data_IF_396905825300
#
_entry.id   IF_396905825300
#
_cell.length_a   1.000
_cell.length_b   1.000
_cell.length_c   1.000
_cell.angle_alpha   90.00
_cell.angle_beta   90.00
_cell.angle_gamma   90.00
#
_symmetry.space_group_name_H-M   'P 1'
#
loop_
_entity.id
_entity.type
_entity.pdbx_description
1 polymer ?
#
# COMPACT_ATOMS: atom_id res chain seq x y z
N UNK A 1 11.14 -18.14 9.41
CA UNK A 1 9.88 -19.16 9.31
C UNK A 1 9.65 -19.68 8.04
N UNK A 2 9.92 -19.02 6.96
CA UNK A 2 9.60 -20.23 5.75
C UNK A 2 11.09 -19.66 5.16
N UNK A 3 11.25 -20.65 4.24
CA UNK A 3 12.89 -21.29 3.73
C UNK A 3 12.36 -21.83 2.26
N UNK A 4 13.35 -21.45 1.62
CA UNK A 4 13.39 -22.37 0.08
C UNK A 4 13.29 -24.17 0.19
N UNK A 5 12.70 -24.60 -0.62
CA UNK A 5 12.43 -26.29 -0.83
C UNK A 5 11.76 -26.75 0.73
N UNK A 6 10.57 -25.59 1.37
CA UNK A 6 10.00 -25.83 2.45
C UNK A 6 8.77 -26.49 1.93
N UNK A 7 8.17 -27.85 2.45
CA UNK A 7 6.59 -28.39 1.96
C UNK A 7 6.13 -27.07 1.80
N UNK A 8 5.08 -27.10 0.49
CA UNK A 8 4.05 -26.28 0.07
C UNK A 8 2.70 -27.19 -0.43
N UNK A 9 1.64 -26.59 -0.59
CA UNK A 9 -0.05 -27.37 -0.94
C UNK A 9 0.19 -26.49 -2.39
N UNK A 10 0.18 -26.79 -3.92
CA UNK A 10 0.00 -25.98 -5.14
C UNK A 10 -1.18 -26.16 -5.77
N UNK A 11 -2.23 -24.97 -6.76
CA UNK A 11 -3.00 -25.35 -7.41
C UNK A 11 -2.88 -24.87 -8.81
N UNK A 12 -3.13 -25.68 -9.71
CA UNK A 12 -3.21 -24.73 -11.20
C UNK A 12 -4.57 -24.67 -11.47
N UNK A 13 -5.30 -23.73 -11.51
CA UNK A 13 -6.30 -23.50 -11.35
C UNK A 13 -7.56 -23.81 -12.84
N UNK A 14 -7.90 -24.50 -13.47
CA UNK A 14 -8.43 -24.90 -14.47
C UNK A 14 -10.17 -24.56 -14.57
N UNK A 15 -10.61 -23.90 -13.27
CA UNK A 15 -11.69 -22.71 -12.78
C UNK A 15 -11.48 -22.23 -12.04
N UNK A 16 -12.32 -21.46 -11.54
CA UNK A 16 -12.02 -20.63 -10.53
C UNK A 16 -12.20 -21.05 -9.39
N UNK A 17 -11.39 -21.52 -8.22
CA UNK A 17 -11.51 -21.95 -7.52
C UNK A 17 -12.18 -21.15 -6.09
N UNK A 18 -13.21 -20.36 -6.29
CA UNK A 18 -14.65 -19.94 -6.26
C UNK A 18 -13.85 -19.09 -4.88
N UNK A 19 -14.93 -18.01 -3.95
CA UNK A 19 -14.92 -17.66 -2.52
C UNK A 19 -14.89 -18.31 -1.77
N UNK A 20 -13.52 -19.52 -1.71
CA UNK A 20 -13.80 -20.48 -0.37
C UNK A 20 -12.10 -19.67 0.25
N UNK A 21 -12.00 -19.02 0.51
CA UNK A 21 -10.71 -17.98 0.70
C UNK A 21 -9.76 -19.11 1.18
N UNK A 22 -9.09 -19.21 0.17
CA UNK A 22 -7.92 -20.26 0.42
C UNK A 22 -6.29 -19.90 0.58
N UNK A 23 -6.75 -18.25 0.71
CA UNK A 23 -5.73 -17.76 1.84
C UNK A 23 -5.69 -18.09 3.17
N UNK A 24 -7.15 -18.36 3.75
CA UNK A 24 -7.04 -18.64 5.33
C UNK A 24 -6.64 -19.78 5.54
N UNK A 25 -6.13 -19.95 7.06
CA UNK A 25 -5.25 -21.39 7.48
C UNK A 25 -6.50 -22.32 7.91
N UNK A 26 -7.92 -22.54 7.83
CA UNK A 26 -8.93 -23.17 7.72
C UNK A 26 -9.09 -23.83 6.32
N UNK A 27 -8.32 -23.29 5.22
CA UNK A 27 -9.28 -24.19 4.28
C UNK A 27 -8.27 -25.29 4.27
N UNK A 28 -9.56 -26.15 3.65
CA UNK A 28 -9.12 -27.49 3.17
C UNK A 28 -8.27 -27.56 1.52
N UNK A 29 -6.79 -27.98 1.49
CA UNK A 29 -6.52 -28.05 0.46
C UNK A 29 -6.10 -29.88 0.32
N UNK A 30 -6.55 -31.12 0.83
CA UNK A 30 -6.74 -32.25 0.40
C UNK A 30 -7.21 -32.70 -0.82
N UNK A 31 -8.05 -31.71 -1.42
CA UNK A 31 -8.35 -31.82 -2.55
C UNK A 31 -8.43 -31.46 -3.97
N UNK A 32 -7.67 -31.36 -5.57
CA UNK A 32 -7.36 -30.69 -6.50
C UNK A 32 -6.30 -30.19 -6.13
N UNK A 33 -5.43 -29.58 -5.21
CA UNK A 33 -4.20 -29.29 -4.21
C UNK A 33 -2.73 -30.14 -4.84
N UNK A 34 -1.51 -29.60 -4.98
CA UNK A 34 -0.53 -30.55 -5.28
C UNK A 34 0.47 -30.57 -4.57
N UNK A 35 1.11 -31.72 -4.26
CA UNK A 35 2.37 -31.88 -3.56
C UNK A 35 3.81 -30.45 -4.14
N UNK A 36 4.14 -29.97 -3.51
CA UNK A 36 5.33 -28.94 -3.77
C UNK A 36 6.54 -28.86 -2.97
N UNK A 37 7.68 -27.65 -3.88
CA UNK A 37 7.94 -27.52 -2.64
C UNK A 37 8.50 -25.43 -3.26
N UNK A 38 8.85 -24.86 -1.75
CA UNK A 38 8.41 -23.42 -2.62
C UNK A 38 10.10 -23.11 -3.57
N UNK A 39 10.10 -22.37 -3.80
CA UNK A 39 10.72 -22.02 -4.89
C UNK A 39 10.04 -22.96 -6.08
N UNK A 40 9.04 -22.28 -6.93
CA UNK A 40 8.35 -23.19 -7.58
C UNK A 40 8.25 -22.40 -8.93
N UNK A 41 7.61 -23.08 -10.11
CA UNK A 41 7.32 -22.25 -12.03
C UNK A 41 7.85 -23.41 -12.74
N UNK A 42 7.67 -22.54 -13.95
CA UNK A 42 8.11 -23.24 -14.59
C UNK A 42 9.68 -22.60 -15.53
N UNK A 43 10.12 -23.00 -16.54
CA UNK A 43 11.22 -22.87 -17.18
C UNK A 43 11.58 -23.93 -18.17
N UNK A 44 10.96 -23.23 -19.65
CA UNK A 44 11.34 -24.23 -21.37
C UNK A 44 12.87 -24.46 -21.20
N UNK A 45 13.53 -23.55 -21.10
CA UNK A 45 15.09 -23.34 -21.28
C UNK A 45 15.57 -22.92 -20.21
N UNK A 46 16.99 -23.67 -19.80
CA UNK A 46 17.95 -23.51 -18.52
C UNK A 46 17.83 -22.13 -18.74
N UNK A 47 17.85 -21.33 -17.75
CA UNK A 47 18.09 -19.88 -18.26
C UNK A 47 17.97 -19.46 -16.17
N UNK A 48 17.55 -18.04 -15.78
CA UNK A 48 17.97 -17.58 -14.59
C UNK A 48 17.13 -18.70 -13.52
N UNK A 49 16.36 -19.11 -14.01
CA UNK A 49 15.62 -19.46 -12.58
C UNK A 49 15.72 -20.86 -12.05
N UNK A 50 16.38 -21.88 -12.95
CA UNK A 50 16.67 -22.91 -12.61
C UNK A 50 17.41 -23.23 -11.10
N UNK A 51 18.23 -22.54 -10.71
CA UNK A 51 18.81 -22.61 -9.59
C UNK A 51 18.01 -22.42 -8.77
N UNK A 52 16.99 -21.76 -8.80
CA UNK A 52 15.41 -21.28 -7.45
C UNK A 52 14.63 -22.08 -7.55
N UNK A 53 14.21 -23.08 -8.64
CA UNK A 53 13.29 -23.47 -8.70
C UNK A 53 13.47 -25.45 -8.11
N UNK A 54 12.71 -25.56 -7.09
CA UNK A 54 12.27 -26.75 -6.23
C UNK A 54 11.17 -27.83 -6.27
N UNK A 55 10.72 -26.78 -7.31
CA UNK A 55 8.88 -27.63 -7.85
C UNK A 55 9.06 -27.10 -9.19
N UNK A 56 9.30 -28.12 -10.09
CA UNK A 56 8.97 -27.21 -12.00
C UNK A 56 7.86 -28.06 -12.20
N UNK A 57 6.62 -26.81 -12.75
CA UNK A 57 5.34 -27.17 -13.20
C UNK A 57 5.48 -27.71 -14.69
N UNK A 58 5.58 -28.76 -14.47
CA UNK A 58 5.24 -29.57 -16.33
C UNK A 58 4.10 -29.24 -17.01
N UNK A 59 4.23 -28.65 -18.51
CA UNK A 59 3.33 -28.48 -18.71
C UNK A 59 3.94 -28.59 -20.42
N UNK A 60 3.20 -28.89 -21.35
CA UNK A 60 3.60 -28.81 -22.62
C UNK A 60 3.67 -27.17 -23.02
N UNK A 61 4.89 -26.81 -24.26
CA UNK A 61 5.14 -25.89 -24.63
C UNK A 61 3.93 -24.88 -25.36
N UNK A 62 3.79 -23.68 -24.55
CA UNK A 62 2.85 -22.80 -25.20
C UNK A 62 1.09 -23.40 -23.81
N UNK A 63 1.18 -24.34 -23.39
CA UNK A 63 0.25 -24.61 -22.07
C UNK A 63 0.49 -24.64 -20.68
N UNK A 64 1.56 -23.41 -20.62
CA UNK A 64 1.28 -22.78 -19.19
C UNK A 64 0.23 -22.33 -18.48
N UNK A 65 0.24 -22.11 -17.24
CA UNK A 65 -0.48 -21.15 -16.45
C UNK A 65 -0.55 -20.03 -16.59
N UNK A 66 -0.93 -18.72 -16.76
CA UNK A 66 -0.71 -17.49 -16.38
C UNK A 66 -0.74 -17.28 -14.99
N UNK A 67 -1.37 -18.58 -13.95
CA UNK A 67 -1.53 -18.16 -12.87
C UNK A 67 -0.94 -19.40 -11.94
N UNK A 68 -0.69 -19.26 -10.68
CA UNK A 68 -0.80 -20.25 -9.54
C UNK A 68 -0.77 -20.05 -8.13
N UNK A 69 -1.46 -20.76 -7.31
CA UNK A 69 -1.78 -20.65 -6.32
C UNK A 69 -1.27 -21.33 -5.16
N UNK A 70 -0.38 -21.11 -3.92
CA UNK A 70 0.69 -21.45 -3.12
C UNK A 70 0.25 -21.50 -1.50
N UNK A 71 -0.26 -22.41 -0.90
CA UNK A 71 0.04 -22.67 0.21
C UNK A 71 1.19 -23.23 1.01
N UNK A 72 2.03 -22.46 1.80
CA UNK A 72 3.05 -22.58 2.82
C UNK A 72 2.71 -22.72 4.08
N UNK A 73 2.56 -23.99 4.06
CA UNK A 73 2.49 -24.41 5.94
C UNK A 73 4.33 -23.69 6.99
N UNK A 74 3.61 -23.08 8.15
CA UNK A 74 4.68 -23.14 8.92
C UNK A 74 4.63 -23.26 10.21
N UNK A 75 4.98 -23.27 11.31
CA UNK A 75 4.90 -23.77 12.65
C UNK A 75 5.36 -22.33 13.69
N UNK A 76 4.69 -22.02 14.22
CA UNK A 76 5.13 -21.17 15.37
C UNK A 76 4.99 -21.14 16.92
N UNK A 77 5.97 -21.00 17.45
CA UNK A 77 5.77 -22.15 19.21
C UNK A 77 5.45 -20.51 19.59
N UNK A 78 5.91 -19.59 19.51
CA UNK A 78 4.97 -18.42 20.16
C UNK A 78 5.45 -17.20 19.31
N UNK A 79 4.21 -16.85 18.76
CA UNK A 79 3.74 -15.74 18.14
C UNK A 79 4.16 -14.36 18.88
N UNK A 80 4.06 -14.26 20.23
CA UNK A 80 4.88 -13.17 21.08
C UNK A 80 6.05 -12.84 21.09
N UNK A 81 6.98 -13.96 21.07
CA UNK A 81 8.42 -13.76 20.62
C UNK A 81 8.78 -12.96 19.55
N UNK A 82 8.17 -12.66 18.47
CA UNK A 82 8.64 -12.07 17.38
C UNK A 82 8.37 -10.64 17.04
N UNK A 83 9.35 -9.51 17.06
CA UNK A 83 8.81 -7.85 16.96
C UNK A 83 8.59 -7.99 15.47
N UNK A 84 8.75 -8.32 14.59
CA UNK A 84 8.61 -7.93 13.49
C UNK A 84 8.52 -9.02 12.45
N UNK A 85 7.87 -9.30 11.29
CA UNK A 85 8.17 -9.89 10.07
C UNK A 85 8.51 -9.63 8.74
N UNK A 86 9.37 -9.96 8.34
CA UNK A 86 9.73 -9.65 6.78
C UNK A 86 9.68 -10.71 5.85
N UNK A 87 8.58 -10.72 4.60
CA UNK A 87 8.82 -11.19 3.39
C UNK A 87 9.44 -10.86 2.36
N UNK A 88 10.63 -12.04 2.19
CA UNK A 88 11.10 -11.55 1.04
C UNK A 88 10.83 -12.96 -0.30
N UNK A 89 10.46 -11.98 -1.37
CA UNK A 89 10.32 -12.74 -2.60
C UNK A 89 10.77 -12.67 -3.81
N UNK A 90 11.38 -13.59 -4.37
CA UNK A 90 11.86 -13.43 -5.45
C UNK A 90 10.79 -14.29 -6.58
N UNK A 91 10.81 -13.55 -7.73
CA UNK A 91 9.46 -13.94 -8.25
C UNK A 91 9.37 -13.00 -9.99
N UNK A 92 9.07 -13.73 -11.10
CA UNK A 92 8.90 -13.55 -12.05
C UNK A 92 8.48 -12.48 -12.14
N UNK A 93 6.93 -12.38 -12.89
CA UNK A 93 6.14 -11.61 -13.17
C UNK A 93 5.37 -10.63 -12.06
N UNK A 94 4.53 -11.35 -11.38
CA UNK A 94 3.58 -10.73 -10.21
C UNK A 94 3.28 -11.63 -9.27
N UNK A 95 2.71 -11.15 -7.97
CA UNK A 95 2.58 -12.20 -7.00
C UNK A 95 0.86 -11.21 -6.51
N UNK A 96 0.35 -12.21 -5.56
CA UNK A 96 -0.31 -11.55 -4.48
C UNK A 96 -0.28 -12.47 -3.23
N UNK A 97 -0.09 -11.52 -2.18
CA UNK A 97 0.80 -12.31 -0.95
C UNK A 97 -0.61 -12.56 0.71
N UNK A 98 -0.38 -13.59 0.97
CA UNK A 98 -1.40 -13.74 2.53
C UNK A 98 -0.83 -14.38 3.80
N UNK A 99 -1.42 -13.69 4.92
CA UNK A 99 -1.37 -14.23 6.05
C UNK A 99 -2.16 -14.70 6.46
N UNK A 100 -2.46 -16.16 6.87
CA UNK A 100 -3.42 -16.29 7.14
C UNK A 100 -4.82 -15.54 6.97
N UNK A 101 -5.01 -15.43 5.53
CA UNK A 101 -6.07 -14.76 4.79
C UNK A 101 -6.11 -13.54 4.96
N UNK A 102 -5.09 -12.55 5.81
CA UNK A 102 -4.54 -11.37 5.61
C UNK A 102 -3.75 -10.46 4.48
N UNK A 103 -4.26 -9.57 3.43
CA UNK A 103 -3.28 -9.57 2.50
C UNK A 103 -2.18 -8.98 3.32
N UNK A 104 -0.85 -8.79 2.84
CA UNK A 104 0.66 -8.69 2.61
C UNK A 104 1.06 -7.63 1.74
N UNK A 105 0.92 -8.10 0.37
CA UNK A 105 0.54 -6.96 -0.44
C UNK A 105 0.60 -7.78 -1.48
N UNK A 106 0.93 -7.29 -2.93
CA UNK A 106 1.06 -7.60 -4.32
C UNK A 106 1.77 -6.92 -5.04
N UNK A 107 2.66 -7.30 -6.26
CA UNK A 107 3.13 -7.27 -7.16
C UNK A 107 2.31 -7.44 -8.55
N UNK A 108 2.14 -6.34 -9.03
CA UNK A 108 1.92 -6.46 -10.62
C UNK A 108 0.77 -6.92 -10.54
N UNK A 109 -0.18 -7.08 -9.75
CA UNK A 109 -1.55 -8.12 -9.74
C UNK A 109 -2.41 -6.82 -10.63
N UNK A 110 -3.47 -7.22 -11.71
CA UNK A 110 -3.88 -6.72 -12.56
C UNK A 110 -5.38 -6.36 -12.01
N UNK A 111 -6.01 -5.21 -12.46
CA UNK A 111 -7.72 -4.58 -12.05
C UNK A 111 -8.45 -5.09 -13.27
N UNK A 112 -9.43 -5.46 -13.44
CA UNK A 112 -10.04 -6.56 -11.79
C UNK A 112 -9.21 -7.63 -11.60
N UNK A 113 -9.37 -8.22 -10.03
CA UNK A 113 -7.85 -8.72 -10.17
C UNK A 113 -9.27 -10.05 -9.77
N UNK A 114 -8.64 -11.30 -11.13
CA UNK A 114 -9.76 -12.40 -11.11
C UNK A 114 -8.80 -13.78 -10.63
N UNK A 115 -9.29 -15.20 -10.52
CA UNK A 115 -8.82 -16.13 -10.69
C UNK A 115 -7.79 -16.38 -11.43
N UNK A 116 -7.92 -16.58 -12.80
CA UNK A 116 -7.06 -16.56 -13.34
C UNK A 116 -6.30 -15.79 -14.57
N UNK A 117 -6.39 -14.63 -13.46
CA UNK A 117 -5.35 -13.37 -13.60
C UNK A 117 -3.96 -13.61 -14.33
N UNK A 118 -3.45 -12.94 -15.13
CA UNK A 118 -1.70 -12.87 -15.10
C UNK A 118 -1.56 -11.62 -14.51
N UNK A 119 -0.14 -12.00 -15.15
CA UNK A 119 0.81 -10.61 -14.61
C UNK A 119 -0.13 -9.05 -15.86
N UNK A 120 -0.14 -7.78 -14.60
CA UNK A 120 -0.10 -6.68 -15.47
C UNK A 120 1.30 -5.88 -16.16
N UNK A 121 1.90 -6.50 -15.77
CA UNK A 121 3.52 -5.96 -16.54
C UNK A 121 4.47 -7.48 -16.25
N UNK A 122 4.97 -7.27 -17.44
CA UNK A 122 6.49 -8.00 -17.36
C UNK A 122 7.71 -7.87 -16.25
N UNK A 123 7.90 -8.48 -15.65
CA UNK A 123 9.32 -7.76 -14.70
C UNK A 123 10.68 -8.79 -15.39
N UNK A 124 11.85 -7.70 -15.53
CA UNK A 124 13.06 -8.66 -15.91
C UNK A 124 13.60 -9.66 -15.48
N UNK A 125 14.38 -10.94 -15.71
CA UNK A 125 14.99 -12.12 -15.16
C UNK A 125 15.72 -11.96 -14.29
N UNK A 126 16.70 -10.61 -14.66
CA UNK A 126 17.49 -10.27 -13.82
C UNK A 126 17.51 -9.80 -12.58
N UNK A 127 16.37 -9.12 -12.05
CA UNK A 127 15.44 -8.79 -10.94
C UNK A 127 14.63 -9.72 -10.38
N UNK A 128 14.56 -10.85 -11.03
CA UNK A 128 13.40 -11.66 -10.44
C UNK A 128 14.26 -12.93 -9.41
N UNK A 129 15.37 -12.68 -9.92
CA UNK A 129 16.01 -14.05 -9.25
C UNK A 129 16.67 -13.20 -7.71
N UNK A 130 16.19 -11.95 -7.90
CA UNK A 130 16.79 -10.86 -6.45
C UNK A 130 15.69 -10.74 -5.71
N UNK A 131 15.99 -10.67 -4.38
CA UNK A 131 15.12 -11.08 -3.45
C UNK A 131 14.33 -9.64 -3.09
N UNK A 132 13.32 -9.44 -3.24
CA UNK A 132 12.63 -7.90 -3.06
C UNK A 132 11.84 -8.35 -1.42
N UNK A 133 12.47 -7.17 -0.51
CA UNK A 133 12.24 -7.40 0.79
C UNK A 133 10.73 -6.24 1.31
N UNK A 134 9.43 -6.99 1.74
CA UNK A 134 8.35 -6.99 2.16
C UNK A 134 8.21 -6.92 3.87
N UNK A 135 8.55 -5.82 4.23
CA UNK A 135 8.97 -5.38 6.11
C UNK A 135 7.25 -5.98 6.10
N UNK A 136 6.81 -6.08 7.01
CA UNK A 136 5.65 -6.32 7.58
C UNK A 136 5.25 -5.82 8.60
N UNK A 137 4.22 -4.81 9.06
CA UNK A 137 4.08 -4.18 10.76
C UNK A 137 3.79 -4.74 11.41
N UNK A 138 4.08 -4.69 12.88
CA UNK A 138 3.66 -5.18 13.86
C UNK A 138 2.37 -5.88 14.28
N UNK A 139 1.62 -5.16 13.59
CA UNK A 139 0.36 -5.79 12.94
C UNK A 139 0.25 -7.37 12.66
N UNK A 140 0.75 -7.13 11.66
CA UNK A 140 1.11 -8.68 10.72
C UNK A 140 1.48 -9.59 11.61
N UNK A 141 2.41 -9.69 12.69
CA UNK A 141 2.77 -10.23 13.69
C UNK A 141 2.02 -10.68 14.62
N UNK A 142 0.96 -9.89 14.87
CA UNK A 142 -0.88 -10.31 15.86
C UNK A 142 -1.16 -11.44 14.76
N UNK A 143 -0.90 -10.91 13.41
CA UNK A 143 -1.77 -12.72 12.93
C UNK A 143 -1.03 -13.89 12.89
N UNK A 144 -0.01 -13.88 13.51
CA UNK A 144 0.21 -15.55 13.87
C UNK A 144 -0.16 -15.88 14.79
N UNK A 145 -0.49 -17.53 14.62
CA UNK A 145 -0.88 -17.65 16.12
C UNK A 145 -0.24 -18.85 16.19
N UNK A 146 -0.32 -19.18 17.56
CA UNK A 146 1.02 -20.26 18.05
C UNK A 146 0.09 -21.57 17.25
N UNK A 147 1.22 -22.69 16.70
CA UNK A 147 1.08 -23.88 16.21
C UNK A 147 1.09 -23.72 14.42
N UNK A 148 0.50 -24.00 13.73
CA UNK A 148 0.28 -24.28 12.48
C UNK A 148 -0.32 -22.83 12.20
N UNK A 149 0.55 -22.05 10.59
CA UNK A 149 -0.03 -20.80 10.11
C UNK A 149 0.01 -21.17 8.70
N UNK A 150 -0.47 -20.14 7.71
CA UNK A 150 -0.15 -20.15 6.42
C UNK A 150 0.38 -19.15 5.47
N UNK A 151 1.37 -19.41 4.88
CA UNK A 151 1.49 -17.95 3.77
C UNK A 151 1.25 -18.63 2.28
N UNK A 152 0.09 -17.74 2.02
CA UNK A 152 -0.76 -17.95 0.85
C UNK A 152 -0.09 -17.10 -0.65
N UNK A 153 -0.23 -17.57 -1.36
CA UNK A 153 0.39 -16.33 -2.75
C UNK A 153 -0.41 -17.24 -3.84
N UNK A 154 -0.42 -15.98 -4.79
CA UNK A 154 -1.51 -15.87 -5.77
C UNK A 154 0.16 -15.49 -6.69
N UNK A 155 0.29 -16.25 -7.55
CA UNK A 155 1.63 -16.04 -8.35
C UNK A 155 0.71 -16.07 -9.59
N UNK A 156 1.42 -14.66 -10.64
CA UNK A 156 0.83 -14.09 -11.95
C UNK A 156 2.27 -14.14 -12.69
N UNK A 157 1.82 -14.81 -13.94
CA UNK A 157 2.99 -14.64 -15.11
C UNK A 157 2.35 -13.67 -16.10
N UNK A 158 2.79 -12.92 -16.54
CA UNK A 158 3.23 -12.18 -17.86
C UNK A 158 2.69 -12.93 -18.80
N UNK A 159 1.14 -12.96 -19.51
CA UNK A 159 0.99 -14.34 -20.61
C UNK A 159 1.88 -13.53 -21.81
N UNK A 160 3.00 -12.58 -21.90
CA UNK A 160 3.77 -12.02 -23.66
C UNK A 160 2.30 -11.86 -24.20
N UNK A 161 2.30 -12.54 -25.67
CA UNK A 161 1.57 -12.81 -26.82
C UNK A 161 0.17 -13.25 -26.15
N UNK A 162 0.07 -14.02 -25.30
CA UNK A 162 -1.43 -14.46 -25.14
C UNK A 162 -2.01 -13.91 -23.98
N UNK A 163 -3.07 -14.15 -23.31
CA UNK A 163 -4.16 -13.45 -22.70
C UNK A 163 -4.67 -14.16 -21.76
N UNK A 164 -4.61 -14.17 -20.34
CA UNK A 164 -5.74 -15.12 -19.75
C UNK A 164 -6.93 -15.62 -20.09
N UNK A 165 -7.46 -16.86 -19.86
CA UNK A 165 -8.73 -17.45 -20.49
C UNK A 165 -9.22 -18.00 -19.15
N UNK A 166 -10.60 -18.54 -19.39
CA UNK A 166 -11.23 -19.53 -18.99
C UNK A 166 -10.56 -20.62 -18.35
N UNK A 167 -9.55 -20.93 -18.90
CA UNK A 167 -8.73 -22.45 -18.10
C UNK A 167 -7.95 -22.21 -17.66
N UNK A 168 -7.23 -21.06 -17.87
CA UNK A 168 -6.23 -20.58 -17.25
C UNK A 168 -4.87 -21.18 -17.85
N UNK A 169 -4.72 -21.62 -19.05
CA UNK A 169 -3.88 -22.36 -19.58
C UNK A 169 -3.71 -21.60 -21.15
N UNK A 170 -2.29 -22.05 -21.74
CA UNK A 170 -2.01 -21.46 -22.60
C UNK A 170 -1.08 -20.28 -22.94
N UNK A 171 -0.13 -20.22 -21.78
CA UNK A 171 0.18 -18.60 -21.50
C UNK A 171 1.55 -18.99 -22.26
N UNK A 172 2.24 -18.00 -23.20
CA UNK A 172 3.15 -18.05 -24.15
C UNK A 172 4.39 -17.93 -23.54
N UNK A 173 4.48 -17.55 -22.50
CA UNK A 173 5.82 -16.94 -21.61
C UNK A 173 6.62 -18.69 -21.49
N UNK A 174 7.61 -18.51 -21.27
CA UNK A 174 8.57 -19.78 -20.98
C UNK A 174 9.01 -19.87 -19.96
N UNK A 175 8.69 -19.06 -18.82
CA UNK A 175 9.04 -19.30 -17.54
C UNK A 175 8.22 -18.49 -16.32
N UNK A 176 8.47 -18.95 -15.26
CA UNK A 176 7.67 -18.27 -14.36
C UNK A 176 8.21 -18.72 -12.93
N UNK A 177 8.51 -17.88 -11.75
CA UNK A 177 8.99 -18.22 -10.56
C UNK A 177 8.49 -17.57 -9.29
N UNK A 178 8.36 -18.49 -8.51
CA UNK A 178 8.38 -17.88 -7.43
C UNK A 178 8.55 -18.41 -6.16
N UNK A 179 9.06 -17.84 -5.21
CA UNK A 179 10.56 -18.54 -4.24
C UNK A 179 10.45 -17.09 -2.85
N UNK A 180 9.38 -17.57 -1.72
CA UNK A 180 9.10 -16.66 -0.58
C UNK A 180 9.67 -17.61 0.61
N UNK A 181 10.34 -16.17 1.32
CA UNK A 181 11.11 -16.68 2.43
C UNK A 181 10.37 -15.97 3.51
N UNK A 182 9.65 -16.10 5.05
CA UNK A 182 9.31 -15.65 5.72
C UNK A 182 10.05 -15.26 6.77
N UNK A 183 10.95 -14.29 7.55
CA UNK A 183 11.78 -14.33 8.48
C UNK A 183 11.06 -13.26 9.44
N UNK A 184 11.13 -13.51 10.76
CA UNK A 184 10.92 -12.99 12.15
C UNK A 184 11.73 -12.59 12.91
N UNK A 185 11.92 -11.58 12.83
CA UNK A 185 12.92 -10.85 14.11
C UNK A 185 12.41 -11.26 15.63
N UNK A 186 12.98 -11.73 16.29
CA UNK A 186 12.69 -12.01 17.26
C UNK A 186 13.31 -10.52 18.81
N UNK A 187 12.53 -10.83 20.01
CA UNK A 187 12.29 -9.83 20.43
C UNK A 187 13.80 -9.32 21.56
N UNK A 188 14.77 -10.95 21.41
CA UNK A 188 15.64 -11.15 22.17
C UNK A 188 17.06 -10.95 20.91
N UNK A 189 16.67 -11.06 19.88
CA UNK A 189 18.17 -11.05 19.15
C UNK A 189 18.10 -9.00 18.49
N UNK A 190 19.41 -8.88 18.80
CA UNK A 190 19.60 -7.39 18.16
C UNK A 190 19.33 -7.37 16.64
N UNK A 191 18.21 -6.77 17.15
CA UNK A 191 18.28 -6.26 15.14
C UNK A 191 19.36 -6.24 14.21
N UNK A 192 19.11 -6.59 13.04
CA UNK A 192 20.26 -6.25 12.17
C UNK A 192 20.43 -4.76 12.31
N UNK A 193 22.04 -4.28 12.02
CA UNK A 193 22.21 -2.59 12.64
C UNK A 193 21.61 -2.36 11.14
N UNK A 194 21.31 -0.76 12.43
CA UNK A 194 20.22 0.38 11.99
C UNK A 194 19.98 0.99 10.19
N UNK A 195 18.25 0.43 10.01
CA UNK A 195 17.92 1.70 9.21
C UNK A 195 18.75 2.65 8.49
N UNK A 196 19.98 2.56 7.38
CA UNK A 196 20.18 3.51 6.69
C UNK A 196 19.00 4.88 7.00
N UNK A 197 19.12 5.83 8.07
CA UNK A 197 18.27 6.93 8.29
C UNK A 197 17.98 7.29 6.53
N UNK A 198 16.82 7.55 6.66
CA UNK A 198 16.21 7.91 4.90
C UNK A 198 17.29 9.17 4.44
N UNK A 199 17.62 9.21 3.25
CA UNK A 199 18.58 9.90 3.22
C UNK A 199 17.65 10.49 2.82
N UNK A 200 17.18 12.36 3.23
CA UNK A 200 16.18 13.09 2.50
C UNK A 200 16.37 13.14 1.24
N UNK A 201 15.57 13.64 0.77
CA UNK A 201 15.14 14.00 -0.96
C UNK A 201 15.38 15.14 -1.09
N UNK A 202 15.93 16.07 -2.01
CA UNK A 202 16.03 17.15 -2.68
C UNK A 202 14.53 18.15 -2.30
N UNK A 203 13.21 17.19 -2.29
CA UNK A 203 12.05 17.66 -2.10
C UNK A 203 11.80 17.86 -0.80
N UNK A 204 12.69 17.32 0.17
CA UNK A 204 11.92 17.01 1.73
C UNK A 204 12.45 18.79 2.22
N UNK A 205 11.02 19.28 3.14
CA UNK A 205 11.44 20.20 3.75
C UNK A 205 11.63 19.66 5.20
N UNK A 206 12.54 20.33 5.96
CA UNK A 206 12.86 20.02 7.40
C UNK A 206 11.69 20.75 8.02
N UNK A 207 11.65 20.03 8.99
CA UNK A 207 10.31 20.75 9.91
C UNK A 207 11.36 21.33 10.97
N UNK A 208 11.04 22.85 10.96
CA UNK A 208 11.81 23.84 11.81
C UNK A 208 10.84 23.57 13.40
N UNK A 209 11.91 23.97 14.48
CA UNK A 209 10.90 23.94 16.06
C UNK A 209 9.98 24.86 15.88
N UNK A 210 9.92 26.33 14.68
CA UNK A 210 8.90 27.15 14.53
C UNK A 210 7.47 27.17 14.46
N UNK A 211 7.85 25.66 13.17
CA UNK A 211 6.90 25.23 12.68
C UNK A 211 5.62 24.06 13.89
N UNK A 212 6.54 23.65 14.58
CA UNK A 212 6.07 22.81 15.83
C UNK A 212 4.73 23.70 16.54
N UNK A 213 3.39 22.91 17.31
CA UNK A 213 2.71 23.80 17.85
C UNK A 213 2.36 22.83 18.48
N UNK A 214 2.15 23.15 20.00
CA UNK A 214 1.70 21.94 20.92
C UNK A 214 2.57 20.72 20.74
N UNK A 215 1.86 19.87 21.17
CA UNK A 215 2.61 18.23 21.84
C UNK A 215 2.83 17.99 20.48
N UNK A 216 3.70 17.52 19.80
CA UNK A 216 4.00 16.58 18.45
C UNK A 216 5.74 16.80 19.01
N UNK A 217 6.02 15.15 18.55
CA UNK A 217 6.97 14.90 18.80
C UNK A 217 7.66 13.56 17.81
N UNK A 218 8.62 13.72 17.26
CA UNK A 218 9.72 12.96 16.35
C UNK A 218 9.56 11.78 16.79
N UNK A 219 9.77 10.25 16.55
CA UNK A 219 9.02 8.77 17.08
C UNK A 219 9.89 8.30 15.76
N UNK A 220 11.03 6.97 16.13
CA UNK A 220 10.81 5.99 15.45
C UNK A 220 10.44 4.75 14.68
N UNK A 221 9.11 4.95 14.93
CA UNK A 221 7.76 4.13 14.85
C UNK A 221 6.84 4.68 13.66
N UNK A 222 7.69 5.19 12.35
CA UNK A 222 7.47 5.74 11.01
C UNK A 222 6.97 4.79 10.25
N UNK A 223 5.95 4.78 9.39
CA UNK A 223 5.73 4.13 8.26
C UNK A 223 6.36 3.39 7.26
N UNK A 224 8.03 4.34 7.60
CA UNK A 224 9.14 4.27 6.30
C UNK A 224 10.06 5.02 7.25
N UNK A 225 10.75 4.60 8.42
CA UNK A 225 11.56 5.19 9.50
C UNK A 225 10.95 6.00 10.65
N UNK A 226 11.15 6.79 10.35
CA UNK A 226 10.74 8.31 10.96
C UNK A 226 9.86 8.60 11.42
N UNK A 227 8.64 9.00 11.86
CA UNK A 227 7.11 10.13 11.78
C UNK A 227 6.91 10.99 13.35
N UNK A 228 5.89 11.80 12.67
CA UNK A 228 5.40 13.07 13.94
C UNK A 228 4.27 11.99 14.58
N UNK A 229 4.19 12.09 15.82
CA UNK A 229 3.19 11.73 16.54
C UNK A 229 2.75 12.70 17.21
N UNK A 230 1.39 13.55 16.96
CA UNK A 230 0.52 14.24 17.58
C UNK A 230 -0.04 13.84 18.86
N UNK A 231 0.52 14.36 20.12
CA UNK A 231 0.02 14.41 21.16
C UNK A 231 -1.11 15.38 21.46
N UNK A 232 -1.43 16.04 20.88
CA UNK A 232 -2.48 18.13 20.94
C UNK A 232 -1.84 19.07 20.64
N UNK A 233 -1.33 18.88 19.45
CA UNK A 233 -0.77 19.54 18.44
C UNK A 233 -0.78 19.58 17.07
N UNK A 234 0.29 20.57 16.39
CA UNK A 234 0.34 20.23 14.97
C UNK A 234 1.64 20.92 13.89
N UNK A 235 1.42 20.66 13.08
CA UNK A 235 2.70 21.24 12.23
C UNK A 235 2.28 22.47 11.51
N UNK A 236 2.16 23.68 11.23
CA UNK A 236 2.40 24.96 10.81
C UNK A 236 3.11 25.37 9.68
N UNK A 237 2.92 25.06 7.92
CA UNK A 237 4.14 25.05 7.63
C UNK A 237 3.74 25.90 6.54
N UNK A 238 4.29 26.89 6.09
CA UNK A 238 4.32 28.06 4.85
C UNK A 238 3.42 29.13 5.60
N UNK A 239 3.14 29.73 4.14
CA UNK A 239 1.96 30.95 4.29
C UNK A 239 0.96 30.83 3.75
N UNK A 240 -0.10 31.80 3.47
CA UNK A 240 -1.31 32.17 2.90
C UNK A 240 -0.82 31.89 1.19
N UNK A 241 -1.82 31.24 1.04
CA UNK A 241 -1.51 30.48 -0.76
C UNK A 241 -0.92 29.90 -1.18
N UNK A 242 0.24 29.55 -0.19
CA UNK A 242 1.87 29.17 -0.86
C UNK A 242 0.90 27.31 -0.91
N UNK A 243 0.28 26.67 -0.82
CA UNK A 243 -0.24 25.47 -0.95
C UNK A 243 -1.76 25.95 -1.49
N UNK A 244 -1.93 26.52 -2.14
CA UNK A 244 -3.17 26.84 -3.01
C UNK A 244 -3.36 25.82 -4.52
N UNK A 245 -4.34 25.57 -4.34
CA UNK A 245 -4.82 24.75 -6.12
C UNK A 245 -5.05 25.39 -6.71
N UNK A 246 -3.78 26.18 -7.48
CA UNK A 246 -4.23 27.40 -8.61
C UNK A 246 -4.71 26.29 -10.16
N UNK A 247 -4.36 26.75 -11.25
CA UNK A 247 -4.71 25.69 -12.09
C UNK A 247 -4.37 25.10 -12.65
N UNK A 248 -3.74 24.39 -12.29
CA UNK A 248 -2.69 22.98 -12.44
C UNK A 248 -3.69 22.23 -11.68
N UNK A 249 -3.49 20.59 -11.96
CA UNK A 249 -4.10 19.00 -11.25
C UNK A 249 -3.12 19.34 -9.98
N UNK A 250 -3.77 18.35 -9.03
CA UNK A 250 -2.94 18.73 -7.94
C UNK A 250 -3.26 17.18 -6.86
N UNK A 251 -1.87 16.48 -6.26
CA UNK A 251 -2.34 15.60 -5.89
C UNK A 251 -1.75 15.31 -4.29
N UNK A 252 -2.52 14.89 -3.29
CA UNK A 252 -1.85 15.11 -1.98
C UNK A 252 -2.22 13.64 -1.05
N UNK A 253 -1.35 13.15 -0.50
CA UNK A 253 -0.99 11.66 -0.13
C UNK A 253 -0.02 11.77 1.08
N UNK A 254 -0.65 11.25 2.69
CA UNK A 254 0.20 10.73 3.38
C UNK A 254 -0.69 9.42 4.06
N UNK A 255 0.20 9.39 5.05
CA UNK A 255 0.02 7.97 5.74
C UNK A 255 -0.59 8.79 7.68
N UNK A 256 -1.37 7.70 8.05
CA UNK A 256 -1.68 8.20 8.93
C UNK A 256 -1.98 7.26 10.17
N UNK A 257 -2.15 7.05 11.41
CA UNK A 257 -2.55 6.13 12.66
C UNK A 257 -3.44 7.20 13.61
N UNK A 258 -4.69 6.73 14.06
CA UNK A 258 -5.44 6.70 14.80
C UNK A 258 -5.93 5.45 16.09
N UNK A 259 -5.76 5.66 17.13
CA UNK A 259 -5.71 4.54 18.13
C UNK A 259 -7.26 4.12 18.80
N UNK A 260 -7.97 3.16 18.34
CA UNK A 260 -9.11 2.91 19.21
C UNK A 260 -9.22 3.50 20.60
N UNK A 261 -10.40 3.68 20.03
CA UNK A 261 -11.00 4.67 21.60
C UNK A 261 -10.61 6.37 21.48
N UNK A 262 -10.34 6.53 20.68
CA UNK A 262 -9.69 8.12 20.61
C UNK A 262 -10.62 9.37 19.93
N UNK A 263 -11.29 8.51 19.79
CA UNK A 263 -13.16 9.31 19.08
C UNK A 263 -13.79 9.87 20.10
N UNK A 264 -13.69 10.99 20.19
CA UNK A 264 -14.14 12.30 20.65
C UNK A 264 -15.87 12.81 20.08
N UNK A 265 -16.33 12.45 19.31
CA UNK A 265 -17.18 13.00 18.55
C UNK A 265 -17.12 13.74 18.12
N UNK A 266 -15.70 14.31 17.45
CA UNK A 266 -15.49 15.25 16.62
C UNK A 266 -14.92 14.85 15.37
N UNK A 267 -14.80 15.73 14.41
CA UNK A 267 -13.93 15.44 13.05
C UNK A 267 -12.34 16.00 13.46
N UNK A 268 -11.53 15.10 12.71
CA UNK A 268 -9.77 15.32 12.75
C UNK A 268 -9.53 15.58 11.67
N UNK A 269 -8.98 16.84 11.70
CA UNK A 269 -8.21 17.16 9.72
C UNK A 269 -7.11 16.44 10.62
N UNK A 270 -6.53 15.78 9.40
CA UNK A 270 -4.90 15.41 9.21
C UNK A 270 -4.29 16.19 8.23
N UNK A 271 -4.32 17.00 7.54
CA UNK A 271 -3.89 18.32 6.95
C UNK A 271 -4.92 18.87 6.61
N UNK A 272 -4.57 20.77 5.98
CA UNK A 272 -5.54 21.47 5.30
C UNK A 272 -4.58 22.68 5.38
N UNK A 273 -4.96 23.39 4.07
CA UNK A 273 -4.54 24.48 3.68
C UNK A 273 -5.50 25.87 3.26
N UNK A 274 -5.68 26.33 4.61
CA UNK A 274 -6.92 27.73 4.39
C UNK A 274 -8.01 26.95 5.44
N UNK A 275 -9.30 27.27 5.72
CA UNK A 275 -9.97 26.39 6.49
C UNK A 275 -11.18 26.00 5.35
N UNK A 276 -10.87 25.28 4.13
CA UNK A 276 -11.88 25.11 3.01
C UNK A 276 -12.86 25.27 3.74
N UNK A 277 -13.78 26.36 4.38
CA UNK A 277 -15.15 26.28 4.43
C UNK A 277 -15.82 27.33 3.79
N UNK A 278 -17.14 27.22 4.12
CA UNK A 278 -17.88 27.60 2.68
C UNK A 278 -18.11 29.36 2.90
N UNK A 279 -17.11 30.05 3.99
CA UNK A 279 -16.98 31.04 3.74
C UNK A 279 -15.19 31.53 3.56
N UNK A 280 -14.64 30.62 3.78
CA UNK A 280 -12.91 30.78 3.41
C UNK A 280 -12.32 29.61 2.67
N UNK A 281 -11.88 30.00 1.43
CA UNK A 281 -10.99 29.33 0.26
C UNK A 281 -9.80 28.41 0.96
N UNK A 282 -9.73 27.19 0.50
CA UNK A 282 -8.96 25.90 0.77
C UNK A 282 -9.43 24.92 0.12
N UNK A 283 -8.52 23.75 0.92
CA UNK A 283 -8.69 22.62 0.75
C UNK A 283 -8.22 21.49 2.35
N UNK A 284 -9.04 20.83 2.84
CA UNK A 284 -8.95 19.94 3.83
C UNK A 284 -8.83 18.24 3.69
N UNK A 285 -8.56 17.55 4.55
CA UNK A 285 -8.52 15.97 4.53
C UNK A 285 -8.97 15.81 6.31
N UNK A 286 -9.75 15.10 6.43
CA UNK A 286 -10.17 14.74 7.67
C UNK A 286 -10.54 13.14 7.86
N UNK A 287 -11.05 13.26 9.12
CA UNK A 287 -11.04 11.50 9.61
C UNK A 287 -12.62 11.87 9.85
N UNK A 288 -14.05 11.40 9.62
CA UNK A 288 -14.68 11.74 10.46
C UNK A 288 -15.48 11.05 12.03
N UNK A 289 -16.28 11.74 12.75
CA UNK A 289 -16.70 11.47 13.94
C UNK A 289 -16.25 10.30 14.01
N UNK A 290 -16.84 9.76 13.80
CA UNK A 290 -17.57 7.99 13.65
C UNK A 290 -15.74 6.98 13.86
N UNK A 291 -14.93 7.81 13.27
CA UNK A 291 -13.64 6.92 12.90
C UNK A 291 -13.75 6.09 11.53
N UNK A 292 -14.88 5.90 10.93
CA UNK A 292 -15.47 4.99 9.79
C UNK A 292 -15.50 6.05 8.32
N UNK A 293 -14.95 7.35 8.26
CA UNK A 293 -14.62 7.99 7.55
C UNK A 293 -13.97 8.93 6.74
N UNK A 294 -13.41 9.12 5.56
CA UNK A 294 -12.51 10.19 5.05
C UNK A 294 -13.19 11.16 4.21
N UNK A 295 -13.28 12.45 4.72
CA UNK A 295 -13.54 13.68 3.61
C UNK A 295 -12.44 14.03 3.06
N UNK A 296 -12.59 14.41 1.60
CA UNK A 296 -12.26 15.83 1.22
C UNK A 296 -12.90 16.88 0.93
N UNK A 297 -12.56 18.19 1.52
CA UNK A 297 -13.61 19.39 0.98
C UNK A 297 -12.05 20.00 0.06
N UNK A 298 -12.64 20.84 -1.16
CA UNK A 298 -12.24 21.72 -1.60
C UNK A 298 -13.60 23.08 -1.85
N UNK A 299 -13.02 24.21 -1.51
CA UNK A 299 -13.84 25.64 -1.83
C UNK A 299 -12.79 26.75 -2.06
N UNK A 300 -13.58 27.65 -2.89
CA UNK A 300 -13.11 29.11 -3.37
C UNK A 300 -13.58 29.55 -2.59
N UNK A 301 -14.25 29.89 -1.72
CA UNK A 301 -14.43 30.89 -0.45
C UNK A 301 -16.21 31.61 -0.47
N UNK A 302 -16.38 30.75 -1.88
CA UNK A 302 -17.78 31.16 -1.99
C UNK A 302 -18.96 30.14 -1.92
N UNK A 303 -18.51 28.71 -2.77
CA UNK A 303 -18.76 27.48 -3.01
C UNK A 303 -17.68 26.78 -2.54
N UNK A 304 -18.46 24.90 -1.96
CA UNK A 304 -17.41 24.14 -1.49
C UNK A 304 -18.33 22.92 -2.04
N UNK A 305 -16.85 22.05 -2.06
CA UNK A 305 -17.70 20.35 -2.73
C UNK A 305 -17.15 19.57 -1.70
N UNK A 306 -17.88 18.33 -1.11
CA UNK A 306 -17.09 17.55 -0.52
C UNK A 306 -16.99 16.42 -1.27
N UNK A 307 -16.30 15.42 -0.85
CA UNK A 307 -16.11 13.87 -1.31
C UNK A 307 -16.34 12.92 -0.23
N UNK A 308 -16.34 12.40 0.21
CA UNK A 308 -16.40 11.15 1.30
C UNK A 308 -16.65 9.99 1.09
N UNK A 309 -15.77 9.34 1.60
CA UNK A 309 -15.39 7.82 1.32
C UNK A 309 -15.73 7.38 2.98
N UNK A 310 -16.66 5.90 2.85
CA UNK A 310 -16.53 5.11 4.29
C UNK A 310 -15.53 3.80 4.11
N UNK A 311 -15.05 3.38 5.44
CA UNK A 311 -14.01 1.99 5.33
C UNK A 311 -14.62 1.69 6.43
N UNK A 312 -13.87 0.40 7.00
CA UNK A 312 -14.80 -0.36 8.10
C UNK A 312 -14.38 0.41 9.42
N UNK A 313 -13.21 1.02 9.51
CA UNK A 313 -12.58 1.66 10.86
C UNK A 313 -11.32 2.24 9.95
N UNK A 314 -11.32 3.39 10.34
CA UNK A 314 -10.06 4.50 10.68
C UNK A 314 -8.80 4.74 11.77
N UNK A 315 -9.70 3.52 12.73
CA UNK A 315 -9.36 4.05 13.99
C UNK A 315 -9.04 2.93 14.57
N UNK A 316 -8.74 2.34 14.19
CA UNK A 316 -7.75 0.86 14.70
C UNK A 316 -6.60 0.74 15.01
N UNK A 317 -5.74 1.63 15.66
CA UNK A 317 -4.30 2.00 15.97
C UNK A 317 -3.15 1.44 14.43
N UNK A 318 -4.04 1.30 13.61
CA UNK A 318 -3.20 1.11 12.19
C UNK A 318 -2.74 2.08 11.22
N UNK A 319 -1.05 2.06 10.12
CA UNK A 319 -1.24 2.59 9.83
C UNK A 319 -2.21 2.39 8.01
N UNK A 320 -3.13 4.07 8.07
CA UNK A 320 -3.58 4.04 6.96
C UNK A 320 -3.16 5.09 5.95
N UNK A 321 -3.13 4.73 4.35
CA UNK A 321 -2.82 5.74 3.75
C UNK A 321 -4.09 6.35 3.23
N UNK A 322 -4.18 7.53 2.45
CA UNK A 322 -4.88 8.44 2.08
C UNK A 322 -4.41 8.99 0.65
N UNK A 323 -5.01 8.98 -0.13
CA UNK A 323 -4.63 10.08 -1.22
C UNK A 323 -5.80 11.02 -2.30
N UNK A 324 -5.54 11.90 -2.66
CA UNK A 324 -6.73 12.87 -2.89
C UNK A 324 -5.86 13.52 -4.35
N UNK A 325 -6.69 13.31 -5.59
CA UNK A 325 -6.39 13.60 -6.59
C UNK A 325 -7.92 14.62 -7.14
N UNK A 326 -6.90 15.70 -7.12
CA UNK A 326 -7.73 16.73 -8.13
C UNK A 326 -7.13 17.71 -9.32
N UNK A 327 -8.16 16.31 -10.50
CA UNK A 327 -7.91 16.76 -12.04
C UNK A 327 -8.67 17.60 -12.41
N UNK A 328 -7.29 19.04 -13.05
CA UNK A 328 -8.32 19.98 -14.10
C UNK A 328 -8.72 19.36 -15.24
N UNK A 329 -9.89 19.83 -15.96
CA UNK A 329 -9.82 19.62 -17.20
C UNK A 329 -10.74 18.32 -17.75
N UNK A 330 -11.17 17.37 -16.91
CA UNK A 330 -12.22 16.17 -16.74
C UNK A 330 -12.27 15.35 -15.81
N UNK A 331 -11.57 14.47 -14.47
CA UNK A 331 -11.92 13.73 -14.13
C UNK A 331 -12.29 13.78 -13.00
N UNK A 332 -12.54 15.40 -12.19
CA UNK A 332 -12.84 15.85 -11.10
C UNK A 332 -11.99 15.45 -10.09
N UNK A 333 -12.83 14.84 -8.63
CA UNK A 333 -11.90 14.56 -7.48
C UNK A 333 -12.25 13.02 -7.35
N UNK A 334 -10.74 12.53 -7.29
CA UNK A 334 -10.41 11.22 -6.09
C UNK A 334 -10.06 10.94 -5.15
N UNK A 335 -10.68 10.25 -4.89
CA UNK A 335 -10.52 10.07 -2.80
C UNK A 335 -9.66 8.57 -3.20
N UNK A 336 -8.82 7.86 -3.06
CA UNK A 336 -8.08 6.98 -1.77
C UNK A 336 -7.58 6.50 -0.64
N UNK A 337 -8.34 5.56 -0.37
CA UNK A 337 -7.71 5.05 0.81
C UNK A 337 -7.31 3.67 0.83
N UNK A 338 -5.88 3.39 1.54
CA UNK A 338 -4.96 2.14 1.40
C UNK A 338 -4.56 1.93 0.10
N UNK A 339 -4.31 2.89 -1.01
CA UNK A 339 -4.15 2.21 -2.44
C UNK A 339 -5.49 2.47 -3.28
N UNK A 340 -6.34 2.11 -3.01
CA UNK A 340 -7.91 2.11 -3.55
C UNK A 340 -8.68 2.95 -3.72
N UNK A 341 -9.23 3.33 -4.82
CA UNK A 341 -10.08 4.26 -5.40
C UNK A 341 -11.45 3.80 -4.52
N UNK A 342 -11.86 4.73 -3.78
CA UNK A 342 -12.92 4.43 -2.79
C UNK A 342 -14.16 5.56 -3.26
N UNK A 343 -13.77 6.87 -3.87
CA UNK A 343 -14.97 7.44 -3.78
C UNK A 343 -14.37 8.50 -5.05
N UNK A 344 -15.09 9.17 -6.07
CA UNK A 344 -15.09 10.01 -7.25
C UNK A 344 -16.18 10.99 -7.60
N UNK A 345 -15.98 12.11 -7.75
CA UNK A 345 -16.73 13.32 -7.97
C UNK A 345 -16.44 14.41 -8.59
N UNK A 346 -17.22 14.64 -10.20
CA UNK A 346 -16.79 15.52 -11.06
C UNK A 346 -17.61 16.82 -10.51
N UNK A 347 -16.61 17.99 -10.26
CA UNK A 347 -16.53 18.88 -10.04
C UNK A 347 -16.57 20.14 -10.62
N UNK A 348 -16.85 20.35 -12.18
CA UNK A 348 -17.03 21.11 -12.62
C UNK A 348 -16.45 22.65 -12.72
N UNK A 349 -17.90 22.79 -12.38
CA UNK A 349 -17.84 24.41 -11.60
C UNK A 349 -16.58 24.78 -10.77
N UNK A 350 -16.67 24.06 -9.91
CA UNK A 350 -15.64 24.89 -8.88
C UNK A 350 -14.13 24.33 -9.46
N UNK A 351 -13.75 23.59 -10.61
CA UNK A 351 -12.14 22.83 -10.98
C UNK A 351 -12.26 23.71 -12.27
N UNK A 352 -13.15 24.61 -12.70
CA UNK A 352 -12.92 25.38 -14.24
C UNK A 352 -12.15 26.67 -14.11
N UNK A 353 -10.66 26.54 -14.03
CA UNK A 353 -9.64 26.98 -14.51
C UNK A 353 -9.16 27.84 -13.07
N UNK A 354 -10.20 28.54 -12.37
CA UNK A 354 -10.15 29.41 -11.44
C UNK A 354 -8.83 29.08 -10.16
N UNK A 355 -8.26 29.90 -9.73
CA UNK A 355 -7.45 29.65 -8.49
C UNK A 355 -7.83 29.27 -7.44
N UNK A 356 -7.74 28.26 -6.82
CA UNK A 356 -8.62 27.53 -5.20
C UNK A 356 -7.56 28.17 -4.27
N UNK A 357 -7.84 29.75 -3.77
CA UNK A 357 -6.90 30.71 -2.74
C UNK A 357 -6.90 29.56 -1.35
N UNK A 358 -5.62 29.36 -0.61
CA UNK A 358 -5.64 28.94 0.68
C UNK A 358 -5.73 30.31 1.45
N UNK A 359 -6.33 30.30 2.24
CA UNK A 359 -6.88 31.03 3.31
C UNK A 359 -5.35 31.36 4.82
N UNK A 360 -4.74 30.45 4.91
CA UNK A 360 -3.55 30.24 5.67
C UNK A 360 -2.63 29.51 4.89
N UNK A 361 -1.00 29.01 5.42
CA UNK A 361 -0.32 28.43 4.88
C UNK A 361 -0.86 26.70 5.55
N UNK A 362 -0.16 25.71 5.77
CA UNK A 362 -0.66 24.29 5.22
C UNK A 362 -0.30 23.78 6.87
N UNK A 363 -1.74 22.77 7.42
CA UNK A 363 -1.52 22.79 8.53
C UNK A 363 -1.77 21.31 9.05
N UNK A 364 -0.51 20.56 9.55
CA UNK A 364 -0.40 18.91 9.37
C UNK A 364 -1.19 18.66 11.14
N UNK A 365 -2.52 17.74 11.06
CA UNK A 365 -2.73 17.77 12.21
C UNK A 365 -4.05 18.38 12.72
N UNK A 366 -4.20 19.45 12.00
CA UNK A 366 -5.40 20.60 12.83
C UNK A 366 -5.94 20.85 11.49
N UNK A 367 -7.25 21.68 11.99
CA UNK A 367 -7.53 22.69 10.95
C UNK A 367 -6.80 24.17 11.24
N UNK A 368 -6.39 25.07 10.03
CA UNK A 368 -6.10 26.55 10.21
C UNK A 368 -7.10 27.07 10.71
N UNK A 369 -7.88 26.66 11.37
CA UNK A 369 -9.19 27.93 11.81
C UNK A 369 -9.36 27.19 13.58
N UNK A 370 -9.27 26.34 13.92
CA UNK A 370 -9.63 25.69 14.95
C UNK A 370 -8.34 25.26 15.95
N UNK A 371 -8.34 24.61 17.02
CA UNK A 371 -7.57 24.11 17.65
C UNK A 371 -8.03 22.65 18.01
N UNK A 372 -8.76 21.99 17.28
CA UNK A 372 -8.94 20.63 17.21
C UNK A 372 -8.03 19.91 16.31
N UNK A 373 -7.11 19.26 17.43
CA UNK A 373 -5.30 18.77 17.18
C UNK A 373 -5.86 17.35 16.77
N UNK A 374 -5.51 16.26 15.78
CA UNK A 374 -5.81 15.07 15.66
C UNK A 374 -4.73 14.28 16.21
N UNK A 375 -5.44 13.12 16.98
CA UNK A 375 -4.76 12.27 17.69
C UNK A 375 -3.78 11.23 17.17
N UNK A 376 -2.53 10.88 17.42
CA UNK A 376 -2.46 9.98 16.33
C UNK A 376 -0.87 10.42 15.58
N UNK A 377 -0.24 9.81 15.04
CA UNK A 377 0.91 9.82 14.04
C UNK A 377 0.60 9.91 12.58
N UNK A 378 1.56 10.86 12.11
CA UNK A 378 0.99 11.31 10.50
C UNK A 378 2.88 10.99 10.27
N UNK A 379 3.00 10.51 9.12
CA UNK A 379 4.00 10.25 8.27
C UNK A 379 3.78 10.30 6.29
N UNK A 380 5.07 10.68 6.02
CA UNK A 380 5.25 10.35 4.28
C UNK A 380 4.13 11.86 3.57
N UNK A 381 4.13 12.82 4.12
CA UNK A 381 3.27 14.18 3.27
C UNK A 381 3.71 14.61 2.33
N UNK A 382 3.38 14.19 1.03
CA UNK A 382 3.74 14.51 -0.15
C UNK A 382 2.24 15.15 -0.91
N UNK A 383 2.98 16.38 -2.08
CA UNK A 383 1.79 17.34 -2.66
C UNK A 383 2.55 17.10 -4.07
N UNK A 384 1.59 16.88 -4.75
CA UNK A 384 2.27 17.41 -6.40
C UNK A 384 1.39 18.29 -7.33
N UNK A 385 2.22 18.77 -8.14
CA UNK A 385 1.52 19.59 -8.70
C UNK A 385 1.15 18.59 -10.04
N UNK A 386 0.60 17.63 -10.08
CA UNK A 386 -0.06 17.28 -10.89
C UNK A 386 -1.07 15.64 -10.73
N UNK A 387 -2.27 15.89 -11.68
CA UNK A 387 -2.94 14.27 -11.52
C UNK A 387 -1.95 13.09 -11.28
N UNK A 388 -1.73 12.43 -10.18
CA UNK A 388 -1.41 11.05 -10.12
C UNK A 388 -2.27 9.72 -10.73
N UNK A 389 -1.78 9.05 -11.18
CA UNK A 389 -2.64 7.64 -11.73
C UNK A 389 -2.97 6.53 -10.96
N UNK A 390 -3.95 6.05 -10.66
CA UNK A 390 -4.17 5.18 -9.92
C UNK A 390 -2.92 3.85 -9.28
N UNK A 391 -2.62 3.83 -10.30
CA UNK A 391 -1.31 2.79 -10.32
C UNK A 391 -0.44 3.64 -9.62
N UNK A 392 -0.48 4.56 -10.11
CA UNK A 392 0.79 5.31 -8.95
C UNK A 392 0.81 5.37 -7.49
N UNK A 393 -0.46 6.11 -6.97
CA UNK A 393 -1.21 5.91 -5.84
C UNK A 393 -0.97 4.08 -5.18
N UNK A 394 -1.58 3.49 -6.29
CA UNK A 394 -1.56 1.81 -5.84
C UNK A 394 -0.13 1.88 -5.30
N UNK A 395 1.13 2.15 -6.11
CA UNK A 395 2.24 1.56 -6.20
C UNK A 395 3.09 2.46 -4.80
N UNK A 396 2.56 3.79 -4.33
CA UNK A 396 3.25 4.01 -2.97
C UNK A 396 2.28 3.50 -1.90
N UNK A 397 1.06 3.14 -2.00
CA UNK A 397 0.79 2.09 -0.96
C UNK A 397 1.45 0.64 -0.94
N UNK A 398 1.62 0.47 -1.47
CA UNK A 398 2.34 -0.93 -1.55
C UNK A 398 3.96 -0.92 -1.36
N UNK A 399 4.49 0.08 -1.87
CA UNK A 399 6.00 0.46 -1.30
C UNK A 399 6.67 0.11 0.23
N UNK A 400 7.77 -0.36 0.10
CA UNK A 400 8.61 -0.17 1.28
C UNK A 400 9.07 1.08 1.41
N UNK A 401 9.26 2.24 0.96
CA UNK A 401 10.10 3.67 0.76
C UNK A 401 8.94 4.62 0.70
N UNK A 402 9.31 5.75 1.18
CA UNK A 402 8.67 6.68 0.88
C UNK A 402 8.21 7.50 -0.32
N UNK A 403 7.22 7.70 -0.65
CA UNK A 403 6.37 8.17 -1.63
C UNK A 403 7.69 9.20 -2.52
N UNK A 404 8.42 10.18 -1.66
CA UNK A 404 9.30 11.24 -2.19
C UNK A 404 10.53 9.97 -3.00
N UNK A 405 10.80 9.00 -2.32
CA UNK A 405 11.88 8.34 -2.42
C UNK A 405 11.41 7.29 -3.95
N UNK A 406 10.93 7.18 -3.92
CA UNK A 406 9.38 6.65 -5.15
C UNK A 406 9.69 7.20 -6.20
N UNK A 407 9.39 8.65 -6.29
CA UNK A 407 9.82 9.45 -7.95
C UNK A 407 10.54 10.41 -7.50
N UNK A 408 11.64 10.55 -7.00
CA UNK A 408 13.38 10.93 -7.50
C UNK A 408 13.61 10.31 -8.46
N UNK A 409 13.31 9.18 -8.80
CA UNK A 409 13.86 8.29 -9.74
C UNK A 409 14.05 8.60 -11.28
N UNK A 410 12.58 8.92 -11.32
CA UNK A 410 11.89 9.56 -12.93
C UNK A 410 11.66 10.60 -13.56
N UNK A 411 12.73 11.81 -12.51
CA UNK A 411 12.95 12.98 -13.14
C UNK A 411 14.72 13.18 -13.98
N UNK A 412 14.87 13.12 -14.87
CA UNK A 412 15.90 13.86 -15.27
C UNK A 412 16.42 15.18 -14.87
N UNK A 413 18.01 15.14 -14.66
CA UNK A 413 18.50 16.16 -13.89
C UNK A 413 18.07 17.85 -14.89
#
# INVERSE_FOLDING_TARGET
LIMKGQALRYFRPALDPGGLKWERLVFDDSDGWLDGRNGIGYEEVPGAFKEFLETTIESEKGKHPHSLYLRIPFEVKDPKAYEQLALYVQYDDGFKAYLNGSELGSRNAPFPFLWNSGSAKKRDDSDAVKAEAIRLSARRVSQLVQGTNILAIHALNDGEKSKPNATNTGCASSDMLILAQLVGLRKDDEPPEEQEKRKPSKHDLPIEEAMIKGEVKEVSEGRFGEAYDFGGGSLDIGSKNEFAIADQSFTASLWFTRNSGSTDGQARRLISAGAGSDKKAGWAVWIQKDGTGLTFRISDGDSASDLTAKQESLVDGEWHHVAVVVERGGSGIQLFIDGALVEQKVAMALLDGKTIGASSGLCIGRNSDDQQHHPGKIDDVVLWRRALLPEEIEKIFQSGQSAGGLFELDSPE
#
